data_IF_666459426047
#
_entry.id   IF_666459426047
#
_cell.length_a   1.000
_cell.length_b   1.000
_cell.length_c   1.000
_cell.angle_alpha   90.00
_cell.angle_beta   90.00
_cell.angle_gamma   90.00
#
_symmetry.space_group_name_H-M   'P 1'
#
loop_
_entity.id
_entity.type
_entity.pdbx_description
1 polymer ?
#
# COMPACT_ATOMS: atom_id res chain seq x y z
N UNK A 1 -20.35 69.79 11.77
CA UNK A 1 -20.86 68.52 10.71
C UNK A 1 -20.06 67.91 9.94
N UNK A 2 -20.07 66.51 10.55
CA UNK A 2 -18.70 65.55 9.65
C UNK A 2 -19.58 64.72 8.01
N UNK A 3 -19.07 65.39 7.19
CA UNK A 3 -19.47 64.85 6.34
C UNK A 3 -18.86 63.80 5.82
N UNK A 4 -20.34 62.63 5.57
CA UNK A 4 -20.08 61.34 4.93
C UNK A 4 -19.21 61.40 3.81
N UNK A 5 -18.33 61.42 3.29
CA UNK A 5 -17.95 60.66 1.66
C UNK A 5 -18.76 59.41 2.06
N UNK A 6 -19.60 59.44 1.23
CA UNK A 6 -20.02 58.28 0.44
C UNK A 6 -19.34 57.36 -0.72
N UNK A 7 -19.43 56.49 -0.53
CA UNK A 7 -19.01 55.41 -1.65
C UNK A 7 -19.39 55.38 -2.96
N UNK A 8 -18.69 55.74 -4.17
CA UNK A 8 -19.11 55.82 -5.43
C UNK A 8 -19.44 54.41 -6.05
N UNK A 9 -21.11 54.48 -6.79
CA UNK A 9 -20.94 53.41 -7.33
C UNK A 9 -19.96 52.75 -8.10
N UNK A 10 -19.11 53.62 -9.13
CA UNK A 10 -18.34 53.22 -10.10
C UNK A 10 -16.93 52.70 -9.23
N UNK A 11 -16.56 53.55 -8.00
CA UNK A 11 -15.74 52.25 -7.36
C UNK A 11 -16.38 51.36 -7.21
N UNK A 12 -17.07 50.92 -6.90
CA UNK A 12 -17.50 49.79 -6.41
C UNK A 12 -16.95 48.52 -7.64
N UNK A 13 -17.74 49.20 -8.59
CA UNK A 13 -17.62 48.35 -10.06
C UNK A 13 -16.20 48.18 -10.65
N UNK A 14 -15.18 49.21 -10.41
CA UNK A 14 -13.59 49.00 -10.71
C UNK A 14 -13.52 48.14 -9.96
N UNK A 15 -13.22 47.70 -8.45
CA UNK A 15 -12.95 46.78 -7.36
C UNK A 15 -13.47 45.61 -7.56
N UNK A 16 -14.71 45.21 -7.88
CA UNK A 16 -14.95 43.94 -8.43
C UNK A 16 -14.51 43.48 -9.75
N UNK A 17 -14.68 44.37 -10.94
CA UNK A 17 -13.74 43.85 -12.17
C UNK A 17 -12.32 43.65 -11.84
N UNK A 18 -11.40 44.19 -11.04
CA UNK A 18 -10.23 44.08 -11.05
C UNK A 18 -9.93 42.42 -9.92
N UNK A 19 -11.37 42.58 -8.84
CA UNK A 19 -11.08 41.37 -8.36
C UNK A 19 -11.33 39.70 -9.27
N UNK A 20 -12.36 39.77 -10.36
CA UNK A 20 -12.70 39.55 -11.45
C UNK A 20 -11.49 38.69 -12.14
N UNK A 21 -10.19 39.90 -12.27
CA UNK A 21 -9.34 39.77 -13.21
C UNK A 21 -8.24 38.70 -12.74
N UNK A 22 -8.04 38.84 -10.96
CA UNK A 22 -7.21 38.33 -10.55
C UNK A 22 -7.66 36.91 -10.09
N UNK A 23 -8.69 36.64 -9.74
CA UNK A 23 -9.25 35.58 -9.68
C UNK A 23 -9.00 34.70 -10.74
N UNK A 24 -9.49 34.82 -12.19
CA UNK A 24 -9.20 33.62 -13.03
C UNK A 24 -7.62 33.61 -13.29
N UNK A 25 -7.01 34.30 -13.09
CA UNK A 25 -5.23 33.67 -13.04
C UNK A 25 -4.79 33.15 -12.36
N UNK A 26 -5.67 33.15 -10.78
CA UNK A 26 -5.26 32.77 -9.69
C UNK A 26 -5.69 31.23 -9.62
N UNK A 27 -6.89 31.14 -9.69
CA UNK A 27 -7.75 29.81 -9.96
C UNK A 27 -6.79 28.47 -9.93
N UNK A 28 -6.33 28.58 -11.17
CA UNK A 28 -5.62 27.26 -12.20
C UNK A 28 -4.60 26.93 -11.12
N UNK A 29 -3.55 28.03 -10.72
CA UNK A 29 -2.17 27.61 -10.26
C UNK A 29 -2.97 27.19 -9.00
N UNK A 30 -3.39 27.75 -7.99
CA UNK A 30 -4.09 27.72 -7.03
C UNK A 30 -4.61 25.71 -6.63
N UNK A 31 -4.84 25.49 -7.59
CA UNK A 31 -5.43 24.22 -8.06
C UNK A 31 -4.15 23.49 -8.09
N UNK A 32 -3.31 23.91 -8.75
CA UNK A 32 -2.18 23.18 -9.17
C UNK A 32 -0.98 22.58 -7.68
N UNK A 33 -1.30 23.82 -6.97
CA UNK A 33 -0.57 23.73 -5.63
C UNK A 33 -1.11 22.54 -4.89
N UNK A 34 -2.56 22.91 -4.75
CA UNK A 34 -3.22 21.99 -3.79
C UNK A 34 -3.18 20.62 -4.47
N UNK A 35 -2.77 20.01 -5.78
CA UNK A 35 -2.66 18.66 -5.88
C UNK A 35 -0.98 18.00 -5.63
N UNK A 36 0.10 19.12 -6.17
CA UNK A 36 1.17 19.37 -6.12
C UNK A 36 1.43 18.71 -4.44
N UNK A 37 0.87 19.69 -3.52
CA UNK A 37 0.95 19.44 -1.76
C UNK A 37 0.55 17.74 -1.56
N UNK A 38 -1.03 17.69 -1.99
CA UNK A 38 -1.67 16.40 -1.68
C UNK A 38 -0.81 15.08 -1.96
N UNK A 39 0.22 15.36 -3.43
CA UNK A 39 1.01 14.37 -3.96
C UNK A 39 2.52 14.35 -2.97
N UNK A 40 2.98 15.19 -2.41
CA UNK A 40 3.47 15.50 -0.94
C UNK A 40 3.40 14.80 0.03
N UNK A 41 2.55 15.09 0.09
CA UNK A 41 2.10 14.32 1.55
C UNK A 41 1.53 12.78 1.19
N UNK A 42 1.04 12.16 0.09
CA UNK A 42 1.08 10.85 0.04
C UNK A 42 2.87 10.14 0.00
N UNK A 43 3.63 10.93 -0.32
CA UNK A 43 4.82 10.49 -0.59
C UNK A 43 5.45 10.47 0.88
N UNK A 44 5.12 11.41 1.71
CA UNK A 44 5.23 11.85 2.76
C UNK A 44 5.06 10.35 3.85
N UNK A 45 3.75 10.00 3.93
CA UNK A 45 3.26 9.09 4.25
C UNK A 45 3.82 7.26 3.99
N UNK A 46 4.45 7.50 2.34
CA UNK A 46 4.88 6.22 2.29
C UNK A 46 6.60 5.92 2.67
N UNK A 47 7.22 7.45 2.89
CA UNK A 47 8.19 7.38 3.82
C UNK A 47 8.03 7.15 5.37
N UNK A 48 6.97 7.46 5.77
CA UNK A 48 6.53 6.99 7.44
C UNK A 48 6.29 5.74 7.03
N UNK A 49 5.30 4.76 6.37
CA UNK A 49 5.11 3.48 6.22
C UNK A 49 6.42 3.03 6.33
N UNK A 50 7.70 3.12 5.58
CA UNK A 50 8.34 2.52 5.47
C UNK A 50 10.18 2.59 6.45
N UNK A 51 9.69 3.69 7.15
CA UNK A 51 10.75 4.01 8.33
C UNK A 51 9.68 3.20 9.44
N UNK A 52 8.27 3.37 9.38
CA UNK A 52 7.95 2.13 10.74
C UNK A 52 8.13 0.84 10.81
N UNK A 53 7.92 0.46 9.45
CA UNK A 53 8.00 -1.10 9.03
C UNK A 53 9.80 -1.25 9.17
N UNK A 54 10.56 -1.10 8.65
CA UNK A 54 12.08 -0.92 9.49
C UNK A 54 12.17 -1.06 10.96
N UNK A 55 11.61 0.24 11.41
CA UNK A 55 11.57 -0.20 12.94
C UNK A 55 10.85 -1.22 13.67
N UNK A 56 9.97 -1.87 13.13
CA UNK A 56 9.55 -2.75 13.78
C UNK A 56 10.09 -3.62 13.42
N UNK A 57 10.84 -3.88 12.08
CA UNK A 57 11.56 -5.20 11.86
C UNK A 57 13.10 -5.37 12.62
N UNK A 58 13.51 -3.79 12.77
CA UNK A 58 14.83 -3.87 13.78
C UNK A 58 14.31 -4.62 14.93
N UNK A 59 13.51 -4.24 15.70
CA UNK A 59 12.62 -5.28 16.90
C UNK A 59 12.37 -6.35 16.88
N UNK A 60 11.78 -6.75 15.81
CA UNK A 60 11.89 -8.12 15.53
C UNK A 60 12.99 -8.98 15.66
N UNK A 61 14.17 -8.43 14.76
CA UNK A 61 15.80 -8.78 15.20
C UNK A 61 16.21 -8.97 16.48
N UNK A 62 15.71 -7.84 16.69
CA UNK A 62 16.66 -7.37 18.79
C UNK A 62 15.64 -9.46 19.81
N UNK A 63 14.44 -9.71 18.74
CA UNK A 63 13.62 -10.15 19.56
C UNK A 63 14.03 -12.43 18.64
N UNK A 64 14.97 -11.79 18.05
CA UNK A 64 14.82 -13.15 17.19
C UNK A 64 13.83 -13.74 16.36
N UNK A 65 13.21 -12.54 15.69
CA UNK A 65 11.80 -12.95 14.79
C UNK A 65 11.36 -12.66 13.69
N UNK A 66 13.08 -12.13 12.91
CA UNK A 66 12.96 -11.41 11.72
C UNK A 66 12.80 -12.81 10.92
N UNK A 67 12.74 -14.23 11.00
CA UNK A 67 12.20 -14.90 9.86
C UNK A 67 10.81 -15.65 10.65
N UNK A 68 10.35 -15.32 11.69
CA UNK A 68 9.27 -15.85 12.35
C UNK A 68 8.21 -15.72 11.28
N UNK A 69 7.09 -16.93 10.32
CA UNK A 69 6.27 -16.50 9.90
C UNK A 69 5.35 -15.80 9.91
N UNK A 70 5.05 -16.06 11.48
CA UNK A 70 3.61 -15.02 12.34
C UNK A 70 4.37 -14.47 13.68
N UNK A 71 4.23 -13.98 14.21
CA UNK A 71 4.70 -13.22 15.47
C UNK A 71 3.99 -12.05 15.88
N UNK A 72 4.65 -11.12 17.00
CA UNK A 72 4.07 -10.42 17.60
C UNK A 72 5.24 -9.93 18.35
N UNK A 73 5.36 -8.76 17.95
CA UNK A 73 6.78 -7.89 18.62
C UNK A 73 6.33 -6.43 19.27
N UNK A 74 6.10 -6.24 20.64
CA UNK A 74 5.57 -5.04 21.30
C UNK A 74 3.96 -4.64 21.00
N UNK A 75 3.21 -6.35 20.80
CA UNK A 75 2.16 -6.38 20.57
C UNK A 75 1.46 -5.66 19.21
N UNK A 76 2.71 -5.99 18.35
CA UNK A 76 2.11 -5.29 16.84
C UNK A 76 2.82 -7.12 16.15
N UNK A 77 1.50 -7.07 15.18
CA UNK A 77 1.65 -8.61 14.78
C UNK A 77 2.29 -8.37 13.24
N UNK A 78 3.27 -9.29 13.38
CA UNK A 78 4.38 -9.40 12.12
C UNK A 78 4.38 -10.20 11.26
N UNK A 79 4.59 -10.45 10.45
CA UNK A 79 4.82 -11.92 9.46
C UNK A 79 6.51 -11.58 8.57
N UNK A 80 7.11 -12.58 8.74
CA UNK A 80 9.00 -12.08 8.34
C UNK A 80 9.77 -11.26 9.26
N UNK A 81 9.27 -10.97 10.27
CA UNK A 81 9.67 -9.95 11.12
C UNK A 81 9.43 -8.26 10.96
N UNK A 82 8.47 -8.52 9.90
CA UNK A 82 7.50 -6.98 9.10
C UNK A 82 6.32 -6.93 9.84
N UNK A 83 5.47 -5.59 9.91
CA UNK A 83 4.77 -5.61 10.71
C UNK A 83 3.28 -5.86 9.45
N UNK A 84 2.44 -6.63 9.83
CA UNK A 84 1.06 -7.19 8.73
C UNK A 84 0.60 -5.64 8.43
N UNK A 85 -0.43 -5.90 7.22
CA UNK A 85 -0.74 -4.97 6.49
C UNK A 85 -2.46 -5.43 7.38
N UNK A 86 -2.59 -4.86 8.53
CA UNK A 86 -4.16 -5.35 9.53
C UNK A 86 -4.18 -4.19 10.46
N UNK A 87 -5.13 -3.67 10.95
CA UNK A 87 -4.96 -3.09 12.27
C UNK A 87 -4.08 -3.04 13.62
N UNK A 88 -3.68 -4.81 14.09
CA UNK A 88 -2.97 -5.08 14.69
C UNK A 88 -1.45 -4.83 14.24
N UNK A 89 -1.28 -4.78 12.84
CA UNK A 89 0.42 -4.26 12.32
C UNK A 89 0.54 -3.26 12.18
N UNK A 90 1.11 -2.84 10.83
CA UNK A 90 0.71 -1.53 10.41
C UNK A 90 0.61 -0.50 11.07
N UNK A 91 -0.84 -0.41 11.25
CA UNK A 91 -2.05 0.44 11.64
C UNK A 91 -1.36 0.79 13.30
N UNK A 92 -1.33 0.03 14.09
CA UNK A 92 -0.33 -0.26 15.38
C UNK A 92 1.16 0.25 15.64
N UNK A 93 1.60 -0.17 14.62
CA UNK A 93 3.29 0.61 14.70
C UNK A 93 3.23 1.79 14.56
N UNK A 94 2.26 2.61 13.77
CA UNK A 94 2.35 3.72 13.49
C UNK A 94 2.37 4.92 14.54
N UNK A 95 3.41 6.11 14.69
CA UNK A 95 2.78 6.78 15.89
C UNK A 95 1.37 7.48 15.99
N UNK A 96 0.74 7.97 14.94
CA UNK A 96 -0.21 8.62 14.54
C UNK A 96 -1.40 8.08 13.54
N UNK A 97 -2.02 7.04 13.87
CA UNK A 97 -2.80 6.29 13.03
C UNK A 97 -4.14 6.88 12.73
N UNK A 98 -4.47 7.64 13.27
CA UNK A 98 -5.96 8.89 12.94
C UNK A 98 -5.88 9.60 12.25
N UNK A 99 -4.02 9.97 11.52
CA UNK A 99 -3.86 11.14 10.86
C UNK A 99 -4.48 10.60 9.27
N UNK A 100 -4.44 9.33 9.14
CA UNK A 100 -5.23 8.92 8.14
C UNK A 100 -5.58 7.85 7.68
N UNK A 101 -7.01 8.07 6.64
CA UNK A 101 -8.22 7.12 6.29
C UNK A 101 -7.20 6.05 5.90
N UNK A 102 -8.00 4.37 6.44
CA UNK A 102 -7.19 3.22 6.04
C UNK A 102 -8.46 1.87 5.73
N UNK A 103 -7.96 1.58 4.79
CA UNK A 103 -8.78 0.51 4.55
C UNK A 103 -8.48 -0.64 4.18
N UNK A 104 -8.79 -1.57 4.90
CA UNK A 104 -8.01 -3.03 5.03
C UNK A 104 -8.69 -3.48 3.44
N UNK A 105 -8.20 -4.48 2.25
CA UNK A 105 -8.37 -4.67 0.84
C UNK A 105 -8.48 -6.13 0.95
N UNK A 106 -9.27 -6.74 0.95
CA UNK A 106 -9.68 -8.13 0.94
C UNK A 106 -9.93 -8.28 -0.82
N UNK A 107 -9.02 -9.07 -1.16
CA UNK A 107 -8.14 -9.56 -2.21
C UNK A 107 -9.47 -10.75 -2.67
N UNK A 108 -10.10 -11.73 -2.22
CA UNK A 108 -11.21 -12.28 -1.97
C UNK A 108 -12.01 -11.72 -2.67
N UNK A 109 -12.65 -10.54 -2.13
CA UNK A 109 -13.99 -9.76 -2.43
C UNK A 109 -13.84 -9.02 -3.83
N UNK A 110 -12.53 -8.82 -3.80
CA UNK A 110 -11.94 -8.00 -5.51
C UNK A 110 -11.75 -8.91 -6.96
N UNK A 111 -11.41 -10.15 -6.12
CA UNK A 111 -11.51 -11.04 -7.08
C UNK A 111 -12.20 -12.72 -7.89
N UNK A 112 -13.18 -12.02 -8.19
CA UNK A 112 -13.92 -12.96 -8.98
C UNK A 112 -14.81 -13.96 -8.28
N UNK A 113 -14.76 -14.06 -7.01
CA UNK A 113 -15.32 -14.99 -6.29
C UNK A 113 -14.40 -16.30 -6.03
N UNK A 114 -14.88 -17.24 -4.78
CA UNK A 114 -14.57 -17.89 -4.01
C UNK A 114 -13.78 -19.27 -5.44
N UNK A 115 -14.03 -19.29 -6.45
CA UNK A 115 -13.62 -19.95 -6.98
C UNK A 115 -12.23 -19.75 -8.21
N UNK A 116 -12.08 -18.69 -8.34
CA UNK A 116 -10.87 -17.80 -8.25
C UNK A 116 -9.64 -18.68 -7.92
N UNK A 117 -9.83 -18.10 -6.50
CA UNK A 117 -8.92 -18.86 -5.32
C UNK A 117 -8.63 -20.59 -5.55
N UNK A 118 -10.50 -21.06 -5.67
CA UNK A 118 -9.78 -22.17 -5.57
C UNK A 118 -9.17 -23.49 -6.37
N UNK A 119 -9.21 -22.66 -7.56
CA UNK A 119 -9.06 -23.59 -8.61
C UNK A 119 -7.56 -22.97 -8.86
N UNK A 120 -6.84 -21.57 -8.55
CA UNK A 120 -5.75 -21.25 -8.41
C UNK A 120 -4.64 -21.95 -7.31
N UNK A 121 -5.21 -21.42 -6.18
CA UNK A 121 -4.35 -22.16 -4.52
C UNK A 121 -4.43 -23.18 -4.38
N UNK A 122 -5.71 -23.82 -4.92
CA UNK A 122 -6.37 -25.20 -4.21
C UNK A 122 -7.09 -25.05 -2.04
N UNK A 123 -8.03 -26.02 -2.32
CA UNK A 123 -8.98 -25.56 -1.21
C UNK A 123 -7.89 -24.94 0.11
N UNK A 124 -6.59 -25.45 0.07
CA UNK A 124 -5.85 -25.67 1.19
C UNK A 124 -4.81 -24.28 1.43
N UNK A 125 -4.64 -24.09 0.83
CA UNK A 125 -3.21 -22.61 0.44
C UNK A 125 -4.02 -21.34 0.87
N UNK A 126 -4.52 -21.10 1.98
CA UNK A 126 -5.07 -19.79 2.32
C UNK A 126 -3.65 -18.74 2.20
N UNK A 127 -3.22 -18.17 1.14
CA UNK A 127 -2.14 -17.13 0.77
C UNK A 127 -3.22 -15.92 1.84
N UNK A 128 -2.69 -15.79 2.87
CA UNK A 128 -3.16 -14.51 3.94
C UNK A 128 -2.07 -13.64 3.37
N UNK A 129 -2.60 -12.27 2.55
CA UNK A 129 -1.46 -11.50 2.17
C UNK A 129 -2.31 -10.27 2.27
N UNK A 130 -1.47 -9.60 2.85
CA UNK A 130 -2.37 -8.19 3.62
C UNK A 130 -2.50 -7.23 2.33
N UNK A 131 -2.90 -6.28 2.21
CA UNK A 131 -3.08 -5.12 1.53
C UNK A 131 -4.18 -3.64 2.17
N UNK A 132 -3.24 -2.78 2.79
CA UNK A 132 -4.04 -1.96 3.20
C UNK A 132 -3.95 -0.42 2.64
N UNK A 133 -4.92 0.08 2.31
CA UNK A 133 -5.06 1.15 1.31
C UNK A 133 -4.78 2.39 2.62
N UNK A 134 -4.33 3.78 2.51
CA UNK A 134 -4.23 4.89 3.42
C UNK A 134 -4.57 6.03 2.29
N UNK A 135 -5.52 7.08 2.41
CA UNK A 135 -5.66 7.90 1.88
C UNK A 135 -5.63 9.25 3.32
N UNK A 136 -5.90 10.16 2.29
CA UNK A 136 -5.75 11.39 2.48
C UNK A 136 -7.66 12.26 2.96
N UNK A 137 -8.23 11.46 2.11
CA UNK A 137 -9.66 11.72 1.89
C UNK A 137 -10.46 10.78 2.67
N UNK A 138 -11.58 10.85 3.12
CA UNK A 138 -12.54 9.69 3.69
C UNK A 138 -13.28 9.16 2.34
N UNK A 139 -12.96 8.01 2.01
CA UNK A 139 -13.25 7.08 1.04
C UNK A 139 -14.51 6.02 1.82
N UNK A 140 -15.16 6.47 2.97
CA UNK A 140 -15.97 5.70 3.69
C UNK A 140 -17.47 5.59 2.79
N UNK A 141 -18.04 4.62 3.01
CA UNK A 141 -19.17 4.32 1.96
C UNK A 141 -18.89 3.91 0.83
N UNK A 142 -17.25 3.70 -0.16
CA UNK A 142 -17.20 3.08 -1.27
C UNK A 142 -17.08 1.68 -1.00
N UNK A 143 -17.16 1.35 -2.21
CA UNK A 143 -16.70 -0.22 -2.51
C UNK A 143 -15.22 -0.83 -2.40
N UNK A 144 -14.53 -1.73 -2.22
CA UNK A 144 -13.36 -1.59 -2.55
C UNK A 144 -12.47 -1.26 -3.44
N UNK A 145 -13.40 -1.76 -4.58
CA UNK A 145 -13.20 -1.67 -6.23
C UNK A 145 -12.71 0.16 -6.31
N UNK A 146 -13.87 0.89 -5.98
CA UNK A 146 -14.21 2.28 -6.25
C UNK A 146 -12.92 3.33 -5.08
N UNK A 147 -12.48 2.45 -3.91
CA UNK A 147 -11.54 2.60 -3.31
C UNK A 147 -10.22 2.78 -4.37
N UNK A 148 -10.34 1.60 -4.74
CA UNK A 148 -9.04 0.95 -5.88
C UNK A 148 -9.17 2.08 -6.86
N UNK A 149 -10.22 2.66 -7.71
CA UNK A 149 -10.14 3.54 -8.76
C UNK A 149 -10.07 5.00 -8.56
N UNK A 150 -10.24 5.35 -7.49
CA UNK A 150 -9.79 6.99 -6.55
C UNK A 150 -8.22 7.57 -7.02
N UNK A 151 -6.90 6.37 -7.06
CA UNK A 151 -6.16 6.72 -7.43
C UNK A 151 -5.14 8.11 -6.21
N UNK A 152 -5.82 8.13 -5.40
CA UNK A 152 -4.82 9.05 -4.90
C UNK A 152 -4.62 8.51 -3.16
N UNK A 153 -3.66 7.84 -2.94
CA UNK A 153 -3.47 6.90 -1.85
C UNK A 153 -2.34 5.83 -1.63
N UNK A 154 -1.52 5.90 -0.44
CA UNK A 154 -0.69 4.83 -0.41
C UNK A 154 -0.80 3.22 -0.42
N UNK A 155 0.02 2.49 -1.07
CA UNK A 155 -1.14 0.82 -0.53
C UNK A 155 0.40 0.53 0.05
N UNK A 156 -0.23 -0.53 1.43
CA UNK A 156 1.22 -0.97 2.03
C UNK A 156 0.66 -2.82 1.80
N UNK A 157 1.31 -3.19 1.31
CA UNK A 157 1.25 -4.95 1.08
C UNK A 157 2.57 -6.13 1.77
N UNK A 158 1.76 -6.62 2.05
CA UNK A 158 2.74 -7.74 2.62
C UNK A 158 2.56 -8.97 2.68
N UNK A 159 2.94 -9.74 3.25
CA UNK A 159 2.79 -11.64 3.49
C UNK A 159 1.81 -11.56 4.92
N UNK A 160 0.85 -10.78 4.98
CA UNK A 160 -0.14 -11.36 6.09
C UNK A 160 -0.55 -13.19 6.38
N UNK A 161 0.25 -13.55 7.18
CA UNK A 161 0.05 -14.58 7.57
C UNK A 161 -0.39 -16.08 6.57
N UNK A 162 0.07 -15.95 5.94
CA UNK A 162 -0.12 -17.19 4.37
C UNK A 162 0.35 -18.41 4.65
N UNK A 163 1.67 -18.50 5.66
CA UNK A 163 2.32 -19.81 5.42
C UNK A 163 1.87 -20.82 7.10
N UNK A 164 0.89 -20.96 7.05
CA UNK A 164 0.37 -21.70 8.27
C UNK A 164 -0.19 -23.26 7.91
N UNK A 165 0.26 -23.33 6.68
CA UNK A 165 -0.20 -24.71 6.05
C UNK A 165 0.85 -25.52 4.99
N UNK A 166 1.91 -24.97 5.40
CA UNK A 166 2.64 -25.74 4.14
C UNK A 166 4.56 -25.77 5.10
N UNK A 167 4.69 -25.22 5.96
CA UNK A 167 5.57 -25.77 6.87
C UNK A 167 5.41 -27.36 6.93
N UNK A 168 6.48 -27.94 6.74
CA UNK A 168 5.75 -29.74 7.32
C UNK A 168 6.19 -29.64 8.80
N UNK A 169 5.48 -30.14 9.68
CA UNK A 169 6.13 -30.25 11.36
C UNK A 169 6.90 -30.83 11.26
N UNK A 170 7.87 -30.67 12.16
CA UNK A 170 9.58 -30.57 11.99
C UNK A 170 10.66 -30.80 10.68
N UNK A 171 11.32 -29.34 11.12
CA UNK A 171 12.67 -29.25 10.79
C UNK A 171 12.95 -28.02 12.03
N UNK A 172 13.84 -28.34 13.00
CA UNK A 172 14.45 -27.54 13.97
C UNK A 172 15.19 -26.81 12.84
N UNK A 173 15.86 -25.50 13.52
CA UNK A 173 16.24 -24.54 12.90
C UNK A 173 17.63 -24.74 13.10
N UNK A 174 18.28 -25.94 12.11
CA UNK A 174 19.99 -25.91 12.33
C UNK A 174 20.03 -25.75 10.83
N UNK A 175 21.12 -25.02 11.06
CA UNK A 175 21.87 -24.54 9.76
C UNK A 175 22.63 -25.44 9.37
N UNK A 176 22.61 -25.06 7.71
CA UNK A 176 23.71 -25.67 6.87
C UNK A 176 22.08 -27.26 5.62
N UNK A 177 21.50 -25.87 4.78
CA UNK A 177 21.25 -26.84 3.30
C UNK A 177 21.84 -26.14 2.43
N UNK A 178 22.73 -26.73 1.79
CA UNK A 178 23.52 -26.76 0.03
C UNK A 178 22.89 -27.03 -0.70
N UNK A 179 21.46 -27.42 -0.61
CA UNK A 179 20.32 -27.86 -1.80
C UNK A 179 19.92 -26.82 -2.56
N UNK A 180 19.57 -26.71 -3.39
CA UNK A 180 19.11 -25.31 -4.82
C UNK A 180 17.87 -24.84 -4.28
N UNK A 181 17.52 -24.10 -3.83
CA UNK A 181 16.43 -23.80 -3.48
C UNK A 181 15.29 -24.07 -2.00
N UNK A 182 15.82 -23.60 -0.72
CA UNK A 182 15.23 -24.00 0.38
C UNK A 182 13.63 -23.61 0.33
N UNK A 183 12.75 -23.71 1.34
CA UNK A 183 11.62 -23.68 0.80
C UNK A 183 10.96 -22.15 1.25
N UNK A 184 11.79 -21.24 1.47
CA UNK A 184 11.90 -19.94 1.07
C UNK A 184 11.75 -19.55 -0.37
N UNK A 185 12.39 -20.01 -1.13
CA UNK A 185 12.30 -19.99 -2.37
C UNK A 185 11.42 -20.69 -3.40
N UNK A 186 11.18 -21.72 -2.75
CA UNK A 186 9.88 -22.90 -3.49
C UNK A 186 8.11 -21.48 -2.92
N UNK A 187 8.39 -21.18 -1.68
CA UNK A 187 7.04 -19.63 -1.63
C UNK A 187 7.32 -18.78 -2.42
N UNK A 188 8.32 -18.30 -2.41
CA UNK A 188 8.76 -17.28 -3.62
C UNK A 188 8.41 -17.18 -4.72
N UNK A 189 8.58 -18.42 -5.52
CA UNK A 189 8.18 -18.73 -7.01
C UNK A 189 6.55 -19.05 -6.32
N UNK A 190 5.97 -19.37 -5.73
CA UNK A 190 4.78 -19.73 -5.20
C UNK A 190 3.81 -18.69 -5.52
N UNK A 191 4.34 -17.02 -4.98
CA UNK A 191 3.72 -15.75 -4.05
C UNK A 191 3.84 -15.22 -5.94
N UNK A 192 5.22 -15.29 -6.71
CA UNK A 192 5.38 -15.00 -8.26
C UNK A 192 4.17 -15.36 -8.93
N UNK A 193 3.93 -16.65 -8.62
CA UNK A 193 3.00 -17.32 -9.55
C UNK A 193 1.27 -16.22 -9.39
N UNK A 194 1.16 -16.18 -8.09
CA UNK A 194 0.32 -15.87 -7.79
C UNK A 194 -0.38 -14.42 -8.59
N UNK A 195 0.92 -13.68 -8.72
CA UNK A 195 0.74 -12.45 -8.88
C UNK A 195 0.80 -12.06 -10.28
N UNK A 196 1.10 -12.80 -11.01
CA UNK A 196 1.81 -12.67 -12.18
C UNK A 196 -0.04 -13.41 -12.81
N UNK A 197 0.05 -14.27 -12.72
CA UNK A 197 -1.39 -15.23 -12.68
C UNK A 197 -2.69 -14.92 -12.90
N UNK A 198 -2.58 -13.77 -11.78
CA UNK A 198 -3.87 -14.01 -10.83
C UNK A 198 -4.48 -12.56 -10.56
N UNK A 199 -3.62 -12.39 -9.60
CA UNK A 199 -4.27 -10.61 -8.99
C UNK A 199 -3.36 -9.78 -10.10
N UNK A 200 -2.78 -9.71 -10.72
CA UNK A 200 -2.18 -8.39 -12.10
C UNK A 200 -3.11 -8.63 -12.99
N UNK A 201 -3.66 -9.46 -13.18
CA UNK A 201 -4.09 -9.71 -14.79
C UNK A 201 -6.48 -9.35 -14.47
N UNK A 202 -6.32 -10.10 -12.92
CA UNK A 202 -8.15 -10.28 -12.73
C UNK A 202 -8.46 -9.33 -11.67
N UNK A 203 -7.31 -8.40 -11.00
CA UNK A 203 -7.24 -7.43 -10.13
C UNK A 203 -6.96 -6.04 -9.96
N UNK A 204 -5.84 -6.19 -10.46
CA UNK A 204 -4.98 -4.85 -10.36
C UNK A 204 -5.27 -3.87 -12.09
N UNK A 205 -5.21 -4.81 -13.21
CA UNK A 205 -5.24 -4.40 -14.83
C UNK A 205 -7.01 -4.21 -14.86
N UNK A 206 -8.06 -4.52 -13.97
CA UNK A 206 -9.50 -3.64 -14.53
C UNK A 206 -9.19 -2.08 -14.00
N UNK A 207 -8.47 -2.38 -12.70
CA UNK A 207 -8.29 -0.81 -11.81
C UNK A 207 -7.43 -0.28 -12.23
N UNK A 208 -6.49 -0.55 -13.55
CA UNK A 208 -5.11 0.16 -14.03
C UNK A 208 -3.90 0.06 -12.70
N UNK A 209 -3.77 -0.98 -11.80
CA UNK A 209 -2.84 -0.58 -10.96
C UNK A 209 -1.88 -1.54 -11.15
N UNK A 210 -2.09 -2.61 -12.38
CA UNK A 210 -0.90 -3.26 -12.67
C UNK A 210 0.49 -2.94 -13.10
N UNK A 211 0.54 -0.76 -13.75
CA UNK A 211 1.71 -0.34 -14.17
C UNK A 211 2.46 0.23 -12.49
N UNK A 212 1.92 -0.02 -11.56
CA UNK A 212 2.39 0.23 -9.91
C UNK A 212 3.14 -0.96 -9.48
N UNK A 213 3.08 -2.38 -10.04
CA UNK A 213 3.39 -3.37 -8.97
C UNK A 213 4.31 -3.63 -10.40
N UNK A 214 6.01 -3.72 -10.21
CA UNK A 214 7.06 -4.53 -10.42
C UNK A 214 7.38 -6.26 -11.34
N UNK A 215 6.35 -6.04 -10.29
CA UNK A 215 6.51 -7.66 -10.47
C UNK A 215 5.05 -8.50 -11.37
N UNK A 216 3.94 -7.09 -11.58
CA UNK A 216 3.43 -7.52 -12.92
C UNK A 216 3.63 -7.34 -14.37
N UNK A 217 4.83 -6.93 -14.41
CA UNK A 217 5.74 -6.13 -15.52
C UNK A 217 6.99 -7.48 -15.52
N UNK A 218 7.48 -7.97 -14.63
CA UNK A 218 8.51 -8.65 -14.46
C UNK A 218 8.47 -9.79 -15.64
N UNK A 219 9.40 -9.64 -16.71
CA UNK A 219 9.84 -11.13 -17.76
C UNK A 219 10.17 -12.40 -16.54
N UNK A 220 9.77 -13.69 -17.23
CA UNK A 220 10.16 -14.62 -16.78
C UNK A 220 12.01 -14.89 -16.60
N UNK A 221 12.46 -13.75 -16.47
CA UNK A 221 14.02 -14.37 -16.43
C UNK A 221 14.90 -14.67 -14.96
N UNK A 222 14.75 -15.95 -15.06
CA UNK A 222 15.06 -16.81 -13.68
C UNK A 222 16.62 -16.01 -13.11
N UNK A 223 16.96 -15.13 -13.42
CA UNK A 223 18.16 -14.74 -12.80
C UNK A 223 18.52 -13.17 -11.89
N UNK A 224 17.56 -12.69 -11.27
CA UNK A 224 17.18 -11.50 -10.12
C UNK A 224 16.32 -11.77 -9.65
N UNK A 225 16.88 -12.73 -8.04
CA UNK A 225 15.78 -12.90 -7.24
C UNK A 225 16.50 -11.47 -6.00
N UNK A 226 17.58 -10.82 -6.02
CA UNK A 226 18.06 -9.72 -5.12
C UNK A 226 18.25 -8.30 -5.34
N UNK A 227 17.60 -8.13 -6.82
CA UNK A 227 17.13 -6.37 -6.91
C UNK A 227 16.67 -6.08 -6.04
N UNK A 228 16.37 -4.79 -5.81
CA UNK A 228 15.56 -3.87 -5.05
C UNK A 228 14.36 -3.57 -5.10
N UNK A 229 14.21 -3.74 -6.62
CA UNK A 229 12.59 -3.64 -7.47
C UNK A 229 12.13 -4.96 -8.25
N UNK A 230 12.73 -6.26 -7.41
CA UNK A 230 11.99 -6.95 -7.06
C UNK A 230 11.00 -7.35 -6.22
N UNK A 231 9.63 -7.21 -6.57
CA UNK A 231 8.55 -7.35 -5.10
C UNK A 231 8.72 -8.70 -4.27
N UNK A 232 9.88 -8.91 -3.28
CA UNK A 232 9.65 -10.24 -2.57
C UNK A 232 9.00 -9.82 -1.08
N UNK A 233 7.69 -10.13 -0.89
CA UNK A 233 7.44 -9.85 0.09
C UNK A 233 7.93 -10.53 1.24
N UNK A 234 8.80 -11.66 1.17
CA UNK A 234 9.38 -12.23 2.42
C UNK A 234 9.99 -11.73 2.66
N UNK A 235 10.95 -10.22 2.43
CA UNK A 235 11.93 -9.97 2.43
C UNK A 235 11.52 -8.31 3.10
N UNK A 236 10.92 -8.08 2.86
CA UNK A 236 9.96 -6.72 3.47
C UNK A 236 8.20 -6.38 2.36
N UNK A 237 7.98 -6.08 2.92
CA UNK A 237 6.66 -5.21 3.08
C UNK A 237 6.65 -4.22 1.23
N UNK A 238 5.76 -4.31 0.83
CA UNK A 238 5.71 -3.67 -0.28
C UNK A 238 4.72 -2.18 -0.13
N UNK A 239 5.47 -0.94 -0.35
CA UNK A 239 4.79 0.36 -0.68
C UNK A 239 4.66 1.04 -1.57
N UNK A 240 3.26 1.35 -2.36
CA UNK A 240 3.11 1.89 -3.56
C UNK A 240 2.50 3.28 -3.19
N UNK A 241 3.15 4.26 -3.54
CA UNK A 241 2.12 5.42 -3.65
C UNK A 241 1.65 5.56 -5.15
N UNK A 242 -0.02 5.72 -5.33
CA UNK A 242 -0.74 5.74 -6.63
C UNK A 242 -1.21 7.60 -6.14
N UNK A 243 -0.80 8.14 -7.08
CA UNK A 243 -0.94 9.92 -7.50
C UNK A 243 -1.45 10.47 -8.53
N UNK A 244 -1.94 9.34 -9.28
CA UNK A 244 -2.34 9.81 -10.54
C UNK A 244 -3.69 10.36 -10.84
N UNK A 245 -4.31 10.26 -9.93
CA UNK A 245 -5.80 11.33 -10.07
C UNK A 245 -5.69 12.15 -8.55
N UNK A 246 -4.87 12.59 -7.97
CA UNK A 246 -4.82 13.46 -7.48
C UNK A 246 -4.72 15.10 -7.61
#
# INVERSE_FOLDING_TARGET
MKNKLGFTLIELVVVIVILGILAVVAVPKFMQIQSDARKADLHQLAGTLQSTAATVNAKAMVEGKETALNGTVDGISIANGYPTATEKGIVSALSSPESWYRYPIDMKKLALGDHFWSDWAGSKLQLNMGMMVFSLKDLSGLTQKQILDSHCYVIYTDLAAGAEKSAPDNDSADSHDDAKGGWRHKLYQLHKRIWQKGICPYVLKPVKLDGYFTICHSEDNHKEADTPDNMNLINAPTITVVDDKC
#
